data_IF_860990418974
#
_entry.id   IF_860990418974
#
_cell.length_a   1.000
_cell.length_b   1.000
_cell.length_c   1.000
_cell.angle_alpha   90.00
_cell.angle_beta   90.00
_cell.angle_gamma   90.00
#
_symmetry.space_group_name_H-M   'P 1'
#
loop_
_entity.id
_entity.type
_entity.pdbx_description
1 polymer ?
#
# COMPACT_ATOMS: atom_id res chain seq x y z
N UNK A 1 11.56 2.84 -8.16
CA UNK A 1 10.89 1.37 -7.26
C UNK A 1 9.48 1.44 -8.37
N UNK A 2 9.31 0.07 -8.56
CA UNK A 2 8.56 -0.24 -8.90
C UNK A 2 7.26 -1.40 -8.70
N UNK A 3 6.50 -1.61 -7.82
CA UNK A 3 5.33 -2.69 -7.54
C UNK A 3 5.34 -3.94 -8.18
N UNK A 4 5.82 -5.09 -7.98
CA UNK A 4 5.55 -6.24 -8.80
C UNK A 4 4.28 -6.91 -8.88
N UNK A 5 3.15 -6.57 -8.41
CA UNK A 5 1.54 -6.78 -8.55
C UNK A 5 1.28 -5.96 -9.53
N UNK A 6 1.17 -4.67 -8.93
CA UNK A 6 0.03 -3.81 -10.09
C UNK A 6 0.94 -2.10 -11.24
N UNK A 7 2.04 -2.81 -10.69
CA UNK A 7 3.29 -1.64 -11.47
C UNK A 7 2.67 -0.39 -10.75
N UNK A 8 2.37 -0.02 -9.74
CA UNK A 8 2.63 1.51 -9.31
C UNK A 8 3.90 1.83 -9.00
N UNK A 9 4.35 2.96 -9.56
CA UNK A 9 5.34 3.87 -8.90
C UNK A 9 5.22 5.04 -7.61
N UNK A 10 3.93 5.28 -7.38
CA UNK A 10 3.49 5.64 -6.85
C UNK A 10 2.83 5.23 -5.34
N UNK A 11 3.66 5.46 -4.49
CA UNK A 11 3.03 4.86 -3.07
C UNK A 11 3.85 5.65 -1.74
N UNK A 12 3.02 6.00 -0.45
CA UNK A 12 3.50 6.31 0.34
C UNK A 12 4.48 5.56 0.90
N UNK A 13 4.52 4.52 0.99
CA UNK A 13 4.89 3.21 1.80
C UNK A 13 5.33 2.08 0.92
N UNK A 14 6.53 1.52 0.86
CA UNK A 14 7.04 0.66 0.56
C UNK A 14 7.13 -0.61 1.03
N UNK A 15 6.45 -2.17 0.77
CA UNK A 15 6.20 -3.19 1.29
C UNK A 15 7.51 -4.11 0.64
N UNK A 16 8.19 -5.14 1.27
CA UNK A 16 8.12 -6.21 0.55
C UNK A 16 7.52 -7.12 1.11
N UNK A 17 7.33 -8.33 0.33
CA UNK A 17 6.56 -9.99 0.20
C UNK A 17 7.25 -10.86 1.09
N UNK A 18 7.07 -12.06 1.80
CA UNK A 18 7.87 -12.95 2.47
C UNK A 18 9.03 -13.21 1.31
N UNK A 19 8.55 -13.35 -0.06
CA UNK A 19 9.65 -14.05 -1.09
C UNK A 19 9.91 -12.72 -1.43
N UNK A 20 10.43 -11.23 -0.97
CA UNK A 20 11.25 -10.38 -1.70
C UNK A 20 10.53 -9.54 -2.13
N UNK A 21 8.94 -9.82 -2.89
CA UNK A 21 8.98 -9.08 -3.73
C UNK A 21 8.25 -7.93 -3.34
N UNK A 22 8.80 -6.50 -4.18
CA UNK A 22 8.69 -5.11 -3.43
C UNK A 22 7.10 -4.93 -4.29
N UNK A 23 6.31 -4.66 -3.24
CA UNK A 23 4.96 -4.33 -2.75
C UNK A 23 4.79 -2.96 -2.76
N UNK A 24 3.76 -2.18 -3.62
CA UNK A 24 2.68 -1.16 -2.68
C UNK A 24 2.29 -1.38 -1.71
N UNK A 25 2.35 -0.41 -0.51
CA UNK A 25 1.39 -0.29 0.55
C UNK A 25 0.34 -0.72 0.56
N UNK A 26 -0.66 -0.60 -0.27
CA UNK A 26 -1.81 -1.48 -0.59
C UNK A 26 -1.75 -2.93 -1.09
N UNK A 27 -1.18 -3.08 -1.93
CA UNK A 27 -1.01 -4.52 -1.90
C UNK A 27 -0.70 -5.37 -1.43
N UNK A 28 0.44 -4.99 -0.26
CA UNK A 28 0.80 -5.39 1.13
C UNK A 28 -0.12 -5.72 1.82
N UNK A 29 -0.61 -4.57 2.16
CA UNK A 29 -1.86 -4.64 3.10
C UNK A 29 -2.62 -5.67 2.90
N UNK A 30 -3.35 -5.30 1.62
CA UNK A 30 -4.51 -6.19 0.84
C UNK A 30 -4.22 -8.14 1.45
N UNK A 31 -2.89 -8.40 1.15
CA UNK A 31 -2.82 -9.60 1.00
C UNK A 31 -2.35 -10.32 2.86
N UNK A 32 -1.55 -9.49 3.40
CA UNK A 32 -1.64 -9.33 5.09
C UNK A 32 -2.86 -9.50 5.36
N UNK A 33 -4.25 -8.61 5.23
CA UNK A 33 -5.38 -9.04 5.23
C UNK A 33 -6.31 -10.07 5.07
N UNK A 34 -6.21 -10.20 3.42
CA UNK A 34 -7.13 -11.26 2.71
C UNK A 34 -6.09 -12.23 2.23
N UNK A 35 -4.99 -12.80 2.50
CA UNK A 35 -4.63 -14.13 2.19
C UNK A 35 -4.34 -14.05 0.88
N UNK A 36 -5.07 -13.31 0.02
CA UNK A 36 -4.72 -13.29 -1.57
C UNK A 36 -4.17 -11.91 -2.16
N UNK A 37 -3.67 -11.82 -3.58
CA UNK A 37 -3.36 -10.90 -4.27
C UNK A 37 -4.42 -9.58 -4.52
N UNK A 38 -3.80 -8.49 -4.40
CA UNK A 38 -4.89 -7.63 -4.42
C UNK A 38 -5.87 -7.43 -6.10
N UNK A 39 -6.93 -7.55 -6.30
CA UNK A 39 -7.57 -7.56 -7.13
C UNK A 39 -7.05 -5.85 -7.75
N UNK A 40 -6.43 -6.23 -9.72
CA UNK A 40 -6.60 -5.05 -10.47
C UNK A 40 -7.44 -3.76 -10.24
N UNK A 41 -8.87 -4.24 -10.19
CA UNK A 41 -10.03 -3.61 -10.37
C UNK A 41 -9.91 -2.55 -9.35
N UNK A 42 -9.83 -2.62 -8.40
CA UNK A 42 -9.62 -1.99 -7.27
C UNK A 42 -8.77 -0.99 -6.95
N UNK A 43 -7.56 -1.13 -8.07
CA UNK A 43 -6.99 -0.48 -8.66
C UNK A 43 -6.81 1.64 -8.86
N UNK A 44 -6.78 2.47 -7.99
CA UNK A 44 -6.80 3.78 -8.55
C UNK A 44 -5.98 4.67 -8.74
N UNK A 45 -6.07 5.56 -9.94
CA UNK A 45 -4.65 5.88 -10.37
C UNK A 45 -4.28 7.21 -8.93
N UNK A 46 -5.07 7.48 -8.29
CA UNK A 46 -5.38 8.77 -7.45
C UNK A 46 -4.77 7.97 -6.02
N UNK A 47 -3.96 8.85 -6.11
CA UNK A 47 -3.85 8.56 -3.87
C UNK A 47 -4.86 9.28 -3.36
N UNK A 48 -5.43 8.66 -2.52
CA UNK A 48 -6.28 10.07 -1.47
C UNK A 48 -5.32 10.05 -0.38
N UNK A 49 -5.31 11.25 -0.06
CA UNK A 49 -4.78 12.08 1.31
C UNK A 49 -5.89 11.13 2.55
N UNK A 50 -5.35 11.11 3.78
CA UNK A 50 -6.66 11.11 4.66
C UNK A 50 -5.98 12.38 5.86
N UNK A 51 -7.31 12.85 6.31
CA UNK A 51 -7.15 14.34 7.09
C UNK A 51 -5.99 13.11 8.70
N UNK A 52 -5.21 14.27 8.47
CA UNK A 52 -4.21 13.74 9.65
C UNK A 52 -5.29 14.42 11.14
N UNK A 53 -5.39 13.17 11.84
CA UNK A 53 -5.55 13.22 13.49
C UNK A 53 -4.76 14.25 13.97
N UNK A 54 -4.88 15.86 14.30
CA UNK A 54 -3.63 16.46 15.04
C UNK A 54 -3.15 15.40 15.89
N UNK A 55 -2.08 15.49 16.08
CA UNK A 55 -0.79 14.33 17.19
C UNK A 55 -1.28 15.53 18.48
N UNK A 56 -2.66 15.10 19.34
CA UNK A 56 -2.67 15.45 20.74
C UNK A 56 -1.25 15.38 21.31
N UNK A 57 -0.67 16.45 21.51
CA UNK A 57 0.46 16.15 22.71
C UNK A 57 0.71 15.92 23.72
N UNK A 58 0.74 14.58 23.93
CA UNK A 58 0.84 13.96 24.95
C UNK A 58 2.13 14.35 25.71
N UNK A 59 2.00 15.52 26.58
CA UNK A 59 2.47 16.17 27.86
C UNK A 59 3.55 14.90 28.20
#
# INVERSE_FOLDING_TARGET
PECSHCHTRRTFVWRRSRTGAQLCNAGGVYVRLRGRDRPLSLKRNRIKSRTKHAKVKLC
#
